data_IF_562213647535
#
_entry.id   IF_562213647535
#
_cell.length_a   1.000
_cell.length_b   1.000
_cell.length_c   1.000
_cell.angle_alpha   90.00
_cell.angle_beta   90.00
_cell.angle_gamma   90.00
#
_symmetry.space_group_name_H-M   'P 1'
#
loop_
_entity.id
_entity.type
_entity.pdbx_description
1 polymer ?
#
# COMPACT_ATOMS: atom_id res chain seq x y z
N UNK A 1 -22.90 -9.85 13.21
CA UNK A 1 -21.60 -9.84 12.71
C UNK A 1 -21.78 -8.38 11.80
N UNK A 2 -21.06 -7.60 11.99
CA UNK A 2 -20.48 -6.60 10.72
C UNK A 2 -19.47 -6.99 10.05
N UNK A 3 -20.11 -6.24 8.53
CA UNK A 3 -19.24 -6.81 7.51
C UNK A 3 -18.13 -5.58 7.46
N UNK A 4 -16.38 -6.19 7.39
CA UNK A 4 -15.42 -5.34 6.93
C UNK A 4 -16.09 -3.67 5.55
N UNK A 5 -15.85 -2.97 6.07
CA UNK A 5 -15.86 -1.70 4.95
C UNK A 5 -15.59 -2.15 3.81
N UNK A 6 -16.44 -1.72 3.12
CA UNK A 6 -15.84 -2.45 1.09
C UNK A 6 -15.29 -1.54 0.97
N UNK A 7 -15.39 -0.41 1.09
CA UNK A 7 -14.57 1.04 0.38
C UNK A 7 -12.99 0.56 1.19
N UNK A 8 -13.02 0.40 2.48
CA UNK A 8 -11.50 0.61 2.74
C UNK A 8 -10.96 -1.02 1.95
N UNK A 9 -11.68 -1.99 2.00
CA UNK A 9 -11.08 -3.33 0.83
C UNK A 9 -10.92 -2.84 -0.62
N UNK A 10 -11.57 -2.01 -0.92
CA UNK A 10 -11.74 -1.75 -2.52
C UNK A 10 -10.05 -0.72 -2.89
N UNK A 11 -9.96 -0.17 -1.93
CA UNK A 11 -8.41 0.64 -1.80
C UNK A 11 -7.43 0.23 -1.37
N UNK A 12 -7.47 -0.91 -0.86
CA UNK A 12 -6.16 -2.03 -0.22
C UNK A 12 -6.30 -3.26 -1.48
N UNK A 13 -6.81 -3.32 -1.68
CA UNK A 13 -7.31 -4.00 -3.34
C UNK A 13 -6.65 -3.32 -4.56
N UNK A 14 -6.71 -2.02 -4.96
CA UNK A 14 -6.21 -0.99 -5.35
C UNK A 14 -4.72 -1.03 -5.74
N UNK A 15 -4.02 -0.81 -4.09
CA UNK A 15 -2.63 -0.50 -3.67
C UNK A 15 -1.98 -1.70 -4.26
N UNK A 16 -2.79 -2.81 -4.40
CA UNK A 16 -2.07 -4.35 -4.64
C UNK A 16 -1.78 -4.48 -5.99
N UNK A 17 -2.91 -4.15 -7.23
CA UNK A 17 -2.41 -3.74 -8.39
C UNK A 17 -1.85 -2.85 -9.05
N UNK A 18 -1.85 -1.31 -8.30
CA UNK A 18 -1.13 -0.03 -8.67
C UNK A 18 0.16 0.15 -8.21
N UNK A 19 0.38 -0.07 -6.80
CA UNK A 19 1.58 0.19 -5.70
C UNK A 19 2.72 -0.33 -6.41
N UNK A 20 3.83 0.45 -5.71
CA UNK A 20 5.64 -0.41 -5.53
C UNK A 20 4.97 -1.68 -4.87
N UNK A 21 6.19 -2.50 -5.05
CA UNK A 21 6.28 -3.77 -4.10
C UNK A 21 6.05 -3.47 -2.66
N UNK A 22 6.83 -2.65 -1.51
CA UNK A 22 6.20 -2.41 -0.44
C UNK A 22 4.79 -1.87 -0.40
N UNK A 23 4.28 -1.03 -0.66
CA UNK A 23 2.99 -0.97 -0.99
C UNK A 23 1.80 -1.97 -1.59
N UNK A 24 2.21 -2.98 -2.01
CA UNK A 24 1.48 -4.24 -2.68
C UNK A 24 1.87 -5.13 -1.01
N UNK A 25 2.62 -5.44 -0.62
CA UNK A 25 3.30 -6.24 0.49
C UNK A 25 2.19 -6.07 1.66
N UNK A 26 2.39 -4.37 2.06
CA UNK A 26 1.76 -3.88 3.28
C UNK A 26 0.05 -3.73 2.73
N UNK A 27 0.01 -3.48 1.50
CA UNK A 27 -2.02 -3.61 1.38
C UNK A 27 -2.32 -5.19 1.31
N UNK A 28 -1.45 -6.22 1.19
CA UNK A 28 -1.94 -7.34 1.38
C UNK A 28 -1.70 -7.95 2.76
N UNK A 29 -0.66 -7.66 3.34
CA UNK A 29 -0.50 -7.64 5.24
C UNK A 29 -2.31 -7.48 5.71
N UNK A 30 -2.34 -6.29 5.39
CA UNK A 30 -3.82 -5.08 5.84
C UNK A 30 -4.59 -6.20 5.45
N UNK A 31 -4.98 -6.30 3.98
CA UNK A 31 -5.87 -7.29 3.69
C UNK A 31 -6.39 -8.65 4.58
N UNK A 32 -4.85 -9.47 4.96
CA UNK A 32 -4.88 -10.43 5.66
C UNK A 32 -5.72 -9.77 7.37
N UNK A 33 -5.00 -9.21 7.94
CA UNK A 33 -5.41 -8.53 9.21
C UNK A 33 -7.14 -8.52 9.14
N UNK A 34 -7.42 -7.48 8.08
CA UNK A 34 -8.89 -7.47 8.03
C UNK A 34 -9.89 -8.66 7.76
N UNK A 35 -9.18 -10.09 7.38
CA UNK A 35 -9.56 -10.80 6.74
C UNK A 35 -9.78 -11.69 8.69
N UNK A 36 -8.55 -11.50 9.02
CA UNK A 36 -8.73 -12.36 10.17
C UNK A 36 -9.27 -12.00 11.43
N UNK A 37 -9.13 -10.53 11.11
CA UNK A 37 -10.35 -9.77 12.62
C UNK A 37 -11.91 -9.97 12.37
N UNK A 38 -12.63 -10.30 11.23
CA UNK A 38 -13.81 -11.11 10.40
C UNK A 38 -13.77 -12.31 11.14
N UNK A 39 -13.07 -13.09 11.00
CA UNK A 39 -13.07 -14.74 11.34
C UNK A 39 -12.75 -14.69 13.04
N UNK A 40 -12.14 -13.97 13.80
CA UNK A 40 -11.86 -13.93 14.97
C UNK A 40 -13.26 -13.15 15.66
N UNK A 41 -13.89 -12.19 15.23
CA UNK A 41 -14.91 -11.99 15.75
C UNK A 41 -16.63 -12.65 15.72
N UNK A 42 -16.31 -13.37 14.60
CA UNK A 42 -17.28 -14.33 13.97
C UNK A 42 -17.05 -15.85 15.24
N UNK A 43 -16.11 -15.96 15.47
CA UNK A 43 -15.06 -17.29 16.55
C UNK A 43 -15.33 -16.92 17.75
N UNK A 44 -15.31 -15.90 17.93
CA UNK A 44 -15.57 -15.50 19.44
C UNK A 44 -15.89 -13.67 19.71
N UNK A 45 -17.37 -13.55 19.63
CA UNK A 45 -17.83 -12.57 19.86
C UNK A 45 -17.88 -11.63 20.89
N UNK A 46 -16.42 -11.32 21.18
CA UNK A 46 -16.29 -10.53 22.37
C UNK A 46 -16.63 -9.25 22.50
N UNK A 47 -16.22 -8.37 23.47
CA UNK A 47 -17.54 -7.48 23.99
C UNK A 47 -17.01 -6.11 23.20
N UNK A 48 -14.96 -6.64 22.94
CA UNK A 48 -14.16 -5.11 22.61
C UNK A 48 -14.55 -5.68 20.71
N UNK A 49 -14.59 -4.51 20.38
CA UNK A 49 -14.82 -4.17 18.24
C UNK A 49 -13.43 -4.26 18.28
N UNK A 50 -13.05 -5.23 17.68
CA UNK A 50 -11.53 -5.70 17.01
C UNK A 50 -12.02 -4.72 15.50
N UNK A 51 -12.88 -5.07 14.79
CA UNK A 51 -13.10 -5.24 13.19
C UNK A 51 -12.61 -3.37 12.91
N UNK A 52 -13.71 -2.46 13.90
CA UNK A 52 -13.59 -1.16 13.90
C UNK A 52 -12.17 -0.68 14.20
N UNK A 53 -11.20 -1.52 14.90
CA UNK A 53 -10.04 -0.85 15.21
C UNK A 53 -9.24 -0.99 13.75
N UNK A 54 -9.04 -2.22 13.25
CA UNK A 54 -8.46 -2.62 12.06
C UNK A 54 -8.82 -2.20 10.94
N UNK A 55 -9.74 -1.72 10.72
CA UNK A 55 -10.38 -0.62 9.53
C UNK A 55 -9.70 0.54 9.99
N UNK A 56 -9.74 1.48 11.25
CA UNK A 56 -9.23 2.52 11.46
C UNK A 56 -7.80 2.30 10.92
N UNK A 57 -6.84 1.21 11.53
CA UNK A 57 -5.71 1.64 11.16
C UNK A 57 -5.17 1.26 9.48
N UNK A 58 -6.30 0.73 8.99
CA UNK A 58 -6.17 0.63 7.26
C UNK A 58 -6.32 1.69 6.82
N UNK A 59 -7.30 2.39 7.23
CA UNK A 59 -7.93 3.92 6.93
C UNK A 59 -6.58 4.74 6.70
N UNK A 60 -6.22 5.31 8.38
CA UNK A 60 -4.84 5.51 8.96
C UNK A 60 -3.70 5.52 7.56
N UNK A 61 -3.33 4.20 7.47
CA UNK A 61 -2.43 4.01 6.57
C UNK A 61 -2.90 4.03 4.95
N UNK A 62 -3.79 3.83 4.54
CA UNK A 62 -4.35 4.02 2.81
C UNK A 62 -4.32 5.85 3.02
N UNK A 63 -4.87 6.58 3.78
CA UNK A 63 -4.07 7.93 4.02
C UNK A 63 -3.03 8.37 3.49
N UNK A 64 -2.01 8.32 4.29
CA UNK A 64 -0.32 8.13 4.37
C UNK A 64 0.02 8.00 3.08
N UNK A 65 -0.03 6.83 2.50
CA UNK A 65 -0.09 6.52 1.44
C UNK A 65 -0.31 7.08 0.02
N UNK A 66 -1.54 7.51 0.05
CA UNK A 66 -2.33 8.67 -0.76
C UNK A 66 -1.99 10.07 -0.90
N UNK A 67 -1.58 10.46 0.19
CA UNK A 67 -0.52 11.87 0.30
C UNK A 67 0.63 11.77 0.31
N UNK A 68 1.41 10.20 -0.19
CA UNK A 68 2.74 10.22 -0.51
C UNK A 68 2.82 10.88 -2.05
N UNK A 69 3.72 11.80 -2.25
CA UNK A 69 3.85 12.51 -3.64
C UNK A 69 4.36 11.09 -4.33
N UNK A 70 4.19 11.38 -5.62
CA UNK A 70 4.65 9.63 -6.10
C UNK A 70 6.05 10.22 -6.35
N UNK A 71 6.62 9.40 -6.46
CA UNK A 71 8.65 8.98 -5.85
C UNK A 71 8.77 9.61 -7.34
N UNK A 72 9.71 10.61 -7.29
CA UNK A 72 10.36 11.32 -8.26
C UNK A 72 10.66 10.14 -9.21
N UNK A 73 10.22 10.42 -10.63
CA UNK A 73 10.53 9.57 -11.80
C UNK A 73 12.15 10.15 -12.07
N UNK A 74 12.90 9.08 -11.63
CA UNK A 74 14.33 9.05 -12.30
C UNK A 74 14.77 9.61 -13.60
N UNK A 75 14.79 11.04 -13.49
CA UNK A 75 15.30 11.40 -15.01
C UNK A 75 16.13 10.09 -15.76
N UNK A 76 15.56 9.64 -17.03
CA UNK A 76 16.46 8.91 -17.73
C UNK A 76 17.83 8.84 -17.74
N UNK A 77 18.25 7.70 -17.24
CA UNK A 77 19.61 8.08 -17.55
C UNK A 77 20.40 8.48 -18.64
N UNK A 78 21.17 9.74 -18.24
CA UNK A 78 21.58 10.80 -20.10
C UNK A 78 22.64 9.51 -20.57
N UNK A 79 22.01 8.58 -21.34
CA UNK A 79 23.23 7.92 -22.35
C UNK A 79 24.63 9.11 -22.68
N UNK A 80 25.57 8.96 -21.75
CA UNK A 80 26.71 9.83 -21.74
C UNK A 80 26.73 9.71 -23.41
N UNK A 81 26.95 10.51 -24.24
CA UNK A 81 27.06 11.20 -25.48
C UNK A 81 28.85 11.32 -25.11
N UNK A 82 29.31 10.32 -25.84
CA UNK A 82 31.04 10.06 -24.99
C UNK A 82 31.43 11.66 -26.39
N UNK A 83 32.25 12.58 -26.07
CA UNK A 83 32.35 13.74 -27.18
C UNK A 83 33.93 12.84 -27.86
N UNK A 84 34.13 12.38 -28.98
CA UNK A 84 34.97 12.43 -29.96
C UNK A 84 35.42 13.17 -30.20
N UNK A 85 36.75 13.11 -29.70
CA UNK A 85 37.70 14.18 -30.29
C UNK A 85 38.39 15.39 -29.08
N UNK A 86 39.66 14.52 -28.43
CA UNK A 86 41.08 15.95 -28.94
C UNK A 86 42.11 14.88 -28.81
N UNK A 87 43.01 14.90 -30.06
CA UNK A 87 43.91 14.82 -29.64
C UNK A 87 45.27 15.67 -29.72
N UNK A 88 46.17 15.97 -28.76
CA UNK A 88 47.59 16.37 -29.52
C UNK A 88 48.47 15.21 -28.74
N UNK A 89 49.54 15.09 -29.53
CA UNK A 89 50.51 16.24 -29.55
C UNK A 89 52.02 15.65 -28.91
#
# INVERSE_FOLDING_TARGET
MRLPNREIVYRLLFVTEQGNEDQRNAANARLASLRDAFNNDRRFPSSRPVMPAIETECWTWWHEVANMPPAPREPAPTTGTVPFGQIPG
#
